data_IF_117803286392
#
_entry.id   IF_117803286392
#
_cell.length_a   1.000
_cell.length_b   1.000
_cell.length_c   1.000
_cell.angle_alpha   90.00
_cell.angle_beta   90.00
_cell.angle_gamma   90.00
#
_symmetry.space_group_name_H-M   'P 1'
#
loop_
_entity.id
_entity.type
_entity.pdbx_description
1 polymer ?
#
# COMPACT_ATOMS: atom_id res chain seq x y z
N UNK A 1 2.26 29.37 0.96
CA UNK A 1 3.39 29.21 1.79
C UNK A 1 4.20 29.80 1.66
N UNK A 2 4.99 30.48 2.68
CA UNK A 2 5.77 31.27 3.13
C UNK A 2 7.22 30.57 1.99
N UNK A 3 7.94 31.36 1.44
CA UNK A 3 8.96 30.97 0.10
C UNK A 3 9.97 30.23 1.00
N UNK A 4 10.14 30.18 2.42
CA UNK A 4 11.26 29.33 2.84
C UNK A 4 10.56 27.85 3.13
N UNK A 5 9.36 27.27 2.99
CA UNK A 5 8.30 26.29 3.40
C UNK A 5 8.21 25.39 2.29
N UNK A 6 8.60 24.14 2.14
CA UNK A 6 7.91 23.08 0.86
C UNK A 6 6.97 21.96 1.61
N UNK A 7 6.19 21.55 0.45
CA UNK A 7 5.18 20.86 1.20
C UNK A 7 5.51 19.59 0.67
N UNK A 8 6.03 18.28 1.81
CA UNK A 8 6.57 17.38 1.33
C UNK A 8 5.42 16.15 0.68
N UNK A 9 4.69 15.77 1.80
CA UNK A 9 3.15 15.48 1.71
C UNK A 9 1.90 15.74 2.12
N UNK A 10 0.79 15.24 1.78
CA UNK A 10 -0.59 15.32 2.32
C UNK A 10 -1.00 14.14 2.19
N UNK A 11 -1.71 13.95 3.64
CA UNK A 11 -2.24 12.65 3.84
C UNK A 11 -4.16 13.15 3.77
N UNK A 12 -4.53 12.09 3.07
CA UNK A 12 -5.94 12.50 3.22
C UNK A 12 -6.17 11.78 3.85
N UNK A 13 -7.49 12.36 4.64
CA UNK A 13 -8.31 11.49 6.00
C UNK A 13 -9.77 11.66 5.24
N UNK A 14 -10.34 10.48 5.89
CA UNK A 14 -12.03 10.65 5.53
C UNK A 14 -12.58 9.11 6.29
N UNK A 15 -13.82 8.73 6.74
CA UNK A 15 -14.08 7.31 6.35
C UNK A 15 -14.03 6.43 5.63
N UNK A 16 -13.39 5.42 5.60
CA UNK A 16 -13.05 4.68 4.23
C UNK A 16 -14.44 4.16 3.98
N UNK A 17 -14.62 3.75 2.35
CA UNK A 17 -15.35 3.39 1.74
C UNK A 17 -15.40 2.28 0.66
N UNK A 18 -14.21 1.26 1.55
CA UNK A 18 -13.69 0.18 0.59
C UNK A 18 -13.51 -0.78 1.73
N UNK A 19 -13.23 -1.89 1.28
CA UNK A 19 -12.71 -3.09 1.76
C UNK A 19 -11.30 -2.97 1.49
N UNK A 20 -10.04 -3.09 1.97
CA UNK A 20 -8.36 -3.67 2.20
C UNK A 20 -8.27 -4.43 2.43
N UNK A 21 -7.98 -5.56 1.70
CA UNK A 21 -6.92 -7.04 2.04
C UNK A 21 -5.40 -6.99 1.88
N UNK A 22 -4.80 -7.54 2.77
CA UNK A 22 -3.55 -7.65 3.35
C UNK A 22 -3.34 -9.23 2.29
N UNK A 23 -2.70 -9.56 1.68
CA UNK A 23 -2.19 -10.60 0.64
C UNK A 23 -0.91 -11.06 0.60
N UNK A 24 -0.21 -12.18 0.90
CA UNK A 24 1.37 -12.43 0.74
C UNK A 24 1.70 -12.25 -0.82
N UNK A 25 2.95 -11.59 -1.17
CA UNK A 25 3.31 -10.97 -2.51
C UNK A 25 3.36 -12.57 -3.05
N UNK A 26 3.10 -12.78 -4.28
CA UNK A 26 3.61 -14.04 -4.78
C UNK A 26 5.41 -14.53 -5.38
N UNK A 27 5.69 -15.22 -5.74
CA UNK A 27 7.47 -15.91 -5.50
C UNK A 27 8.06 -14.58 -6.42
N UNK A 28 7.29 -14.59 -7.23
CA UNK A 28 7.84 -13.60 -8.36
C UNK A 28 8.50 -11.90 -8.09
N UNK A 29 7.48 -11.67 -6.41
CA UNK A 29 7.70 -10.73 -5.54
C UNK A 29 6.83 -9.04 -6.34
N UNK A 30 5.43 -10.16 -7.23
CA UNK A 30 4.41 -8.98 -7.49
C UNK A 30 4.13 -7.82 -6.58
N UNK A 31 3.92 -6.44 -6.37
CA UNK A 31 3.63 -5.84 -5.02
C UNK A 31 2.34 -5.13 -5.69
N UNK A 32 2.15 -5.07 -6.91
CA UNK A 32 1.12 -4.20 -7.59
C UNK A 32 -0.20 -4.35 -7.05
N UNK A 33 -0.96 -3.16 -6.17
CA UNK A 33 -2.18 -3.63 -5.49
C UNK A 33 -3.41 -3.69 -6.81
N UNK A 34 -4.52 -4.53 -6.51
CA UNK A 34 -5.27 -4.69 -7.68
C UNK A 34 -7.16 -4.99 -6.98
N UNK A 35 -7.67 -4.86 -7.76
CA UNK A 35 -8.90 -5.13 -7.48
C UNK A 35 -9.88 -6.15 -7.76
N UNK A 36 -10.31 -7.21 -6.95
CA UNK A 36 -11.34 -7.72 -7.69
C UNK A 36 -13.03 -8.00 -7.88
N UNK A 37 -13.48 -8.99 -8.26
CA UNK A 37 -14.98 -9.03 -9.18
C UNK A 37 -15.64 -8.19 -7.99
N UNK A 38 -15.60 -8.11 -6.71
CA UNK A 38 -16.11 -7.67 -5.61
C UNK A 38 -15.90 -6.53 -5.38
N UNK A 39 -14.44 -5.85 -6.03
CA UNK A 39 -13.52 -4.42 -5.69
C UNK A 39 -13.25 -4.01 -4.41
N UNK A 40 -12.85 -5.15 -3.70
CA UNK A 40 -12.41 -5.22 -2.93
C UNK A 40 -10.41 -5.47 -2.96
N UNK A 41 -9.88 -4.40 -2.35
CA UNK A 41 -8.61 -3.67 -2.62
C UNK A 41 -7.35 -4.46 -2.23
N UNK A 42 -6.63 -5.70 -2.67
CA UNK A 42 -5.76 -6.32 -2.03
C UNK A 42 -4.30 -5.83 -2.69
N UNK A 43 -3.86 -6.08 -1.34
CA UNK A 43 -2.43 -5.26 -1.33
C UNK A 43 -1.58 -6.05 -0.98
N UNK A 44 -0.57 -6.91 -1.88
CA UNK A 44 0.25 -7.45 -1.70
C UNK A 44 1.37 -7.26 -0.57
N UNK A 45 2.17 -7.98 0.30
CA UNK A 45 3.28 -7.40 0.99
C UNK A 45 4.53 -8.62 0.83
N UNK A 46 5.49 -8.23 0.90
CA UNK A 46 7.04 -9.46 1.16
C UNK A 46 6.53 -10.19 2.84
N UNK A 47 6.50 -11.22 2.67
CA UNK A 47 6.99 -11.59 3.59
C UNK A 47 7.99 -11.16 4.62
N UNK A 48 8.04 -11.45 5.90
CA UNK A 48 9.26 -10.95 6.60
C UNK A 48 10.36 -11.43 6.45
N UNK A 49 10.18 -12.50 6.23
CA UNK A 49 11.42 -13.27 6.06
C UNK A 49 12.66 -13.21 4.96
N UNK A 50 11.79 -12.46 3.84
CA UNK A 50 12.23 -11.34 2.28
C UNK A 50 12.74 -10.36 2.96
N UNK A 51 12.55 -9.43 4.04
CA UNK A 51 13.13 -8.34 4.93
C UNK A 51 14.13 -8.07 5.78
N UNK A 52 14.11 -9.40 6.25
CA UNK A 52 15.47 -9.65 7.00
C UNK A 52 16.85 -10.17 6.30
N UNK A 53 18.30 -9.41 6.21
CA UNK A 53 19.35 -9.53 5.41
C UNK A 53 20.19 -9.63 6.69
N UNK A 54 20.67 -11.04 6.24
CA UNK A 54 22.24 -11.52 6.83
C UNK A 54 23.32 -11.17 6.43
#
# INVERSE_FOLDING_TARGET
IPAHLEILLVLALGRPQEEVVLEEAAEEGDIRYWRDEKAVHHVPKRRLAELIID
#
